data_IF_464234467103
#
_entry.id   IF_464234467103
#
_cell.length_a   1.000
_cell.length_b   1.000
_cell.length_c   1.000
_cell.angle_alpha   90.00
_cell.angle_beta   90.00
_cell.angle_gamma   90.00
#
_symmetry.space_group_name_H-M   'P 1'
#
loop_
_entity.id
_entity.type
_entity.pdbx_description
1 polymer ?
#
# COMPACT_ATOMS: atom_id res chain seq x y z
N UNK A 1 40.89 -47.20 -34.58
CA UNK A 1 40.66 -45.39 -33.67
C UNK A 1 40.62 -44.93 -32.96
N UNK A 2 40.71 -44.94 -31.72
CA UNK A 2 40.30 -44.41 -30.36
C UNK A 2 40.26 -43.13 -30.43
N UNK A 3 38.88 -42.44 -30.43
CA UNK A 3 38.32 -41.07 -30.17
C UNK A 3 38.78 -40.55 -28.46
N UNK A 4 39.64 -40.44 -27.75
CA UNK A 4 39.79 -39.55 -27.09
C UNK A 4 39.51 -37.69 -26.78
N UNK A 5 38.12 -37.53 -26.27
CA UNK A 5 38.32 -36.06 -25.62
C UNK A 5 38.24 -35.74 -24.37
N UNK A 6 38.70 -35.44 -23.89
CA UNK A 6 38.84 -34.68 -22.27
C UNK A 6 38.45 -33.05 -22.72
N UNK A 7 37.18 -33.35 -21.48
CA UNK A 7 36.32 -32.45 -21.07
C UNK A 7 36.28 -31.53 -20.14
N UNK A 8 37.47 -30.58 -20.21
CA UNK A 8 37.58 -29.79 -19.53
C UNK A 8 36.59 -29.72 -18.88
N UNK A 9 35.61 -29.69 -17.61
CA UNK A 9 34.46 -29.41 -17.44
C UNK A 9 34.75 -27.60 -16.91
N UNK A 10 34.87 -26.76 -17.61
CA UNK A 10 34.91 -25.26 -17.59
C UNK A 10 33.22 -25.30 -16.76
N UNK A 11 33.29 -25.41 -15.49
CA UNK A 11 32.03 -24.40 -14.88
C UNK A 11 31.59 -22.98 -15.73
N UNK A 12 30.28 -23.45 -16.35
CA UNK A 12 29.50 -21.94 -16.56
C UNK A 12 28.89 -21.76 -15.74
N UNK A 13 29.19 -21.01 -14.99
CA UNK A 13 29.28 -19.98 -13.75
C UNK A 13 27.73 -19.34 -14.53
N UNK A 14 26.55 -19.75 -14.28
CA UNK A 14 25.30 -19.36 -14.51
C UNK A 14 25.06 -17.70 -14.20
N UNK A 15 24.93 -16.82 -14.88
CA UNK A 15 25.07 -15.25 -14.51
C UNK A 15 24.02 -15.31 -13.13
N UNK A 16 24.53 -14.86 -12.34
CA UNK A 16 23.66 -14.47 -11.10
C UNK A 16 22.67 -13.38 -11.34
N UNK A 17 21.23 -13.57 -11.65
CA UNK A 17 20.49 -12.72 -11.52
C UNK A 17 20.26 -12.18 -10.71
N UNK A 18 20.54 -10.81 -10.65
CA UNK A 18 20.01 -10.16 -9.18
C UNK A 18 18.51 -9.16 -9.15
N UNK A 19 17.76 -9.33 -8.60
CA UNK A 19 16.27 -8.40 -8.70
C UNK A 19 16.55 -7.75 -7.53
N UNK A 20 16.43 -6.57 -7.74
CA UNK A 20 16.50 -5.20 -6.75
C UNK A 20 14.58 -4.94 -6.77
N UNK A 21 14.50 -5.33 -5.72
CA UNK A 21 13.06 -4.85 -5.70
C UNK A 21 12.72 -4.00 -4.37
N UNK A 22 11.94 -2.79 -4.72
CA UNK A 22 12.04 -1.77 -3.88
C UNK A 22 10.91 -1.24 -3.18
N UNK A 23 10.03 -1.14 -1.52
CA UNK A 23 9.31 -0.71 -1.48
C UNK A 23 9.23 0.56 -1.47
N UNK A 24 8.23 0.91 -1.90
CA UNK A 24 8.56 2.91 -2.41
C UNK A 24 7.14 3.79 -1.33
N UNK A 25 6.64 4.46 -0.61
CA UNK A 25 5.97 4.64 0.01
C UNK A 25 5.41 5.82 -1.03
N UNK A 26 4.38 5.38 -1.31
CA UNK A 26 3.81 5.94 -2.61
C UNK A 26 2.92 7.59 -2.47
N UNK A 27 3.20 8.28 -0.99
CA UNK A 27 3.01 9.33 -0.67
C UNK A 27 3.96 10.41 -0.57
N UNK A 28 5.17 9.87 -0.83
CA UNK A 28 6.23 10.72 -0.48
C UNK A 28 7.38 10.55 -1.57
N UNK A 29 7.52 9.21 -2.27
CA UNK A 29 8.21 8.94 -2.91
C UNK A 29 9.56 8.37 -2.96
N UNK A 30 9.32 7.90 -1.55
CA UNK A 30 10.79 7.25 -0.60
C UNK A 30 10.84 6.26 -0.97
N UNK A 31 12.19 5.38 -1.00
CA UNK A 31 12.56 3.61 -1.16
C UNK A 31 12.27 3.32 0.25
N UNK A 32 11.10 3.02 1.12
CA UNK A 32 11.17 2.75 2.63
C UNK A 32 12.38 1.77 2.58
N UNK A 33 12.45 0.78 1.36
CA UNK A 33 13.09 -0.70 1.92
C UNK A 33 13.93 -1.13 0.42
N UNK A 34 14.84 -1.86 0.28
CA UNK A 34 15.23 -2.29 -1.16
C UNK A 34 15.98 -3.72 -0.71
N UNK A 35 15.26 -4.72 -1.60
CA UNK A 35 15.53 -6.11 -1.07
C UNK A 35 16.59 -6.38 -2.35
N UNK A 36 17.53 -6.88 -2.06
CA UNK A 36 18.57 -7.55 -3.54
C UNK A 36 18.26 -9.13 -3.52
N UNK A 37 17.83 -9.59 -4.18
CA UNK A 37 16.66 -11.07 -4.40
C UNK A 37 17.76 -12.05 -5.39
N UNK A 38 18.83 -13.05 -5.09
CA UNK A 38 18.94 -13.86 -5.82
C UNK A 38 17.93 -14.73 -6.19
N UNK A 39 17.62 -14.97 -7.42
CA UNK A 39 16.59 -16.49 -7.71
C UNK A 39 16.96 -17.90 -7.64
N UNK A 40 18.15 -17.62 -7.54
CA UNK A 40 18.89 -19.35 -7.43
C UNK A 40 18.96 -20.34 -5.66
N UNK A 41 18.57 -19.15 -5.06
CA UNK A 41 18.31 -19.64 -3.43
C UNK A 41 17.04 -19.53 -3.44
N UNK A 42 16.85 -21.18 -2.61
CA UNK A 42 14.96 -20.93 -1.65
C UNK A 42 14.72 -20.04 -0.80
N UNK A 43 15.13 -18.87 -0.86
CA UNK A 43 14.68 -17.82 0.09
C UNK A 43 13.41 -16.48 -0.65
N UNK A 44 12.86 -17.17 -1.66
CA UNK A 44 11.72 -16.89 -2.13
C UNK A 44 10.80 -16.33 -0.92
N UNK A 45 10.87 -17.57 -0.41
CA UNK A 45 9.42 -17.72 0.67
C UNK A 45 9.66 -16.93 2.51
N UNK A 46 10.57 -16.49 2.11
CA UNK A 46 11.13 -16.17 3.72
C UNK A 46 11.49 -13.92 3.41
N UNK A 47 11.77 -13.75 1.92
CA UNK A 47 11.75 -12.59 1.45
C UNK A 47 9.72 -12.57 1.47
N UNK A 48 9.00 -12.65 1.00
CA UNK A 48 7.62 -12.82 0.79
C UNK A 48 7.29 -12.55 2.80
N UNK A 49 7.10 -13.27 3.67
CA UNK A 49 7.45 -13.06 5.33
C UNK A 49 7.92 -11.63 5.42
N UNK A 50 9.13 -11.57 5.09
CA UNK A 50 9.50 -9.98 5.35
C UNK A 50 8.95 -8.77 5.21
N UNK A 51 8.67 -9.20 3.71
CA UNK A 51 7.43 -8.21 3.47
C UNK A 51 5.94 -7.73 3.78
N UNK A 52 6.08 -8.71 4.04
CA UNK A 52 4.19 -9.09 5.02
C UNK A 52 4.37 -8.65 5.87
N UNK A 53 5.19 -8.75 7.02
CA UNK A 53 5.65 -8.54 8.12
C UNK A 53 5.79 -6.74 8.34
N UNK A 54 6.71 -6.02 7.16
CA UNK A 54 6.79 -4.69 7.00
C UNK A 54 5.54 -4.14 6.47
N UNK A 55 4.43 -4.16 5.79
CA UNK A 55 3.60 -3.81 5.41
C UNK A 55 2.48 -4.09 6.11
N UNK A 56 2.67 -4.92 7.46
CA UNK A 56 1.26 -4.74 8.36
C UNK A 56 1.78 -3.53 9.35
N UNK A 57 2.70 -3.30 9.37
CA UNK A 57 3.14 -1.75 9.77
C UNK A 57 2.91 -0.43 9.46
N UNK A 58 2.53 -0.54 8.41
CA UNK A 58 1.78 0.72 7.40
C UNK A 58 -0.03 0.48 7.94
N UNK A 59 -0.29 1.77 8.85
CA UNK A 59 -1.39 2.33 9.06
C UNK A 59 -2.14 2.08 7.41
N UNK A 60 -3.38 1.15 7.43
CA UNK A 60 -4.64 1.34 6.02
C UNK A 60 -4.84 2.54 6.02
N UNK A 61 -5.26 3.20 4.86
CA UNK A 61 -5.88 4.23 4.56
C UNK A 61 -6.30 4.25 3.32
N UNK A 62 -7.76 5.29 3.08
CA UNK A 62 -8.08 5.65 2.00
C UNK A 62 -8.09 6.90 1.61
N UNK A 63 -9.41 7.47 0.59
CA UNK A 63 -9.55 8.86 0.45
C UNK A 63 -11.13 9.05 -0.14
N UNK A 64 -11.98 9.94 0.41
CA UNK A 64 -12.68 10.67 -0.15
C UNK A 64 -12.71 10.70 -1.35
N UNK A 65 -13.55 10.43 -2.60
CA UNK A 65 -13.19 10.90 -4.23
C UNK A 65 -14.26 11.82 -4.45
N UNK A 66 -15.34 11.44 -4.12
CA UNK A 66 -16.94 12.23 -4.39
C UNK A 66 -17.52 12.21 -3.37
N UNK A 67 -18.18 13.75 -3.07
CA UNK A 67 -19.14 13.52 -1.87
C UNK A 67 -20.61 13.86 -2.98
N UNK A 68 -21.44 12.61 -2.77
CA UNK A 68 -22.85 13.17 -2.91
C UNK A 68 -23.38 13.18 -1.97
N UNK A 69 -24.97 13.60 -2.42
CA UNK A 69 -26.04 13.92 -1.51
C UNK A 69 -26.09 13.38 0.19
N UNK A 70 -25.80 12.33 0.12
CA UNK A 70 -26.14 11.20 0.65
C UNK A 70 -25.06 10.32 0.97
N UNK A 71 -24.22 10.15 0.12
CA UNK A 71 -23.42 9.36 -0.06
C UNK A 71 -22.20 10.06 -0.62
N UNK A 72 -21.07 8.81 -0.01
CA UNK A 72 -19.08 9.22 -0.39
C UNK A 72 -18.97 7.91 -1.10
N UNK A 73 -18.10 8.78 -2.25
CA UNK A 73 -17.49 7.61 -2.78
C UNK A 73 -15.63 7.58 -2.35
N UNK A 74 -15.63 6.42 -2.44
CA UNK A 74 -13.63 6.06 -1.36
C UNK A 74 -13.12 4.87 -2.49
N UNK A 75 -11.65 5.19 -2.58
CA UNK A 75 -10.84 4.63 -3.64
C UNK A 75 -10.57 3.26 -3.29
N UNK A 76 -10.90 2.77 -2.55
CA UNK A 76 -10.79 1.42 -1.67
C UNK A 76 -11.96 0.47 -2.05
N UNK A 77 -11.63 -0.41 -2.36
CA UNK A 77 -13.10 -1.13 -2.30
C UNK A 77 -12.76 -2.94 -2.27
N UNK A 78 -13.02 -3.77 -2.52
CA UNK A 78 -13.09 -5.55 -2.10
C UNK A 78 -11.45 -5.61 -2.44
N UNK A 79 -11.03 -5.24 -3.54
CA UNK A 79 -9.83 -5.93 -3.41
C UNK A 79 -8.71 -4.79 -2.47
N UNK A 80 -9.09 -3.88 -1.76
CA UNK A 80 -8.55 -3.12 -0.60
C UNK A 80 -8.87 -4.19 0.77
N UNK A 81 -9.59 -5.08 0.27
CA UNK A 81 -10.02 -5.79 1.65
C UNK A 81 -11.13 -5.19 2.13
N UNK A 82 -11.88 -4.28 2.05
CA UNK A 82 -13.16 -3.69 2.50
C UNK A 82 -14.57 -4.75 2.53
N UNK A 83 -15.60 -4.63 3.35
CA UNK A 83 -16.38 -5.11 3.28
C UNK A 83 -17.88 -4.84 3.09
N UNK A 84 -19.34 -4.85 2.90
CA UNK A 84 -20.25 -4.42 2.66
C UNK A 84 -20.89 -4.80 4.77
N UNK A 85 -21.16 -3.20 5.13
CA UNK A 85 -21.63 -3.04 6.31
C UNK A 85 -20.40 -2.67 7.48
N UNK A 86 -19.22 -2.90 6.53
CA UNK A 86 -17.87 -2.49 7.59
C UNK A 86 -18.06 -1.12 7.85
N UNK A 87 -17.47 -0.63 9.13
CA UNK A 87 -17.48 0.81 9.42
C UNK A 87 -16.02 1.39 9.51
N UNK A 88 -16.16 2.39 8.85
CA UNK A 88 -14.61 3.31 8.79
C UNK A 88 -14.78 4.70 9.36
N UNK A 89 -13.84 5.28 10.00
CA UNK A 89 -13.57 6.54 9.98
C UNK A 89 -13.10 7.75 9.12
N UNK A 90 -13.77 9.13 8.85
CA UNK A 90 -13.15 9.82 8.06
C UNK A 90 -12.94 10.84 8.92
N UNK A 91 -11.36 11.41 8.74
CA UNK A 91 -10.92 12.30 9.26
C UNK A 91 -10.25 13.47 8.11
N UNK A 92 -10.47 14.56 8.50
CA UNK A 92 -9.94 15.64 7.55
C UNK A 92 -9.29 15.94 7.12
N UNK A 93 -8.48 16.40 5.81
CA UNK A 93 -7.50 16.42 5.11
C UNK A 93 -6.54 17.13 5.84
N UNK A 94 -5.16 16.12 6.25
CA UNK A 94 -3.84 15.95 6.77
C UNK A 94 -3.07 17.20 6.52
N UNK A 95 -2.28 17.86 7.52
CA UNK A 95 -1.58 18.81 6.80
C UNK A 95 0.17 17.93 6.49
N UNK A 96 0.31 18.21 5.36
CA UNK A 96 1.97 18.09 5.22
C UNK A 96 2.54 18.34 6.42
N UNK A 97 3.80 17.72 6.61
CA UNK A 97 5.00 17.53 7.88
C UNK A 97 5.90 17.50 7.34
N UNK A 98 6.62 18.41 7.16
CA UNK A 98 8.08 18.83 6.84
C UNK A 98 9.35 18.45 7.68
N UNK A 99 10.52 17.73 7.85
CA UNK A 99 11.65 17.68 8.80
C UNK A 99 12.28 19.18 8.36
N UNK A 100 12.14 19.89 9.62
CA UNK A 100 12.59 21.63 9.75
C UNK A 100 13.93 21.46 8.94
N UNK A 101 14.71 20.05 9.12
CA UNK A 101 16.37 20.93 8.47
C UNK A 101 16.50 20.18 7.29
N UNK A 102 16.04 18.83 6.72
CA UNK A 102 15.98 18.42 5.87
C UNK A 102 15.28 18.78 4.56
N UNK A 103 13.92 19.63 4.98
CA UNK A 103 12.89 20.00 4.19
C UNK A 103 11.84 18.90 3.24
N UNK A 104 12.25 17.70 4.08
CA UNK A 104 11.65 16.52 3.42
C UNK A 104 10.22 16.35 4.15
N UNK A 105 8.97 15.76 3.00
CA UNK A 105 8.04 15.21 3.65
C UNK A 105 8.00 13.76 4.22
N UNK A 106 7.33 14.39 5.85
CA UNK A 106 7.46 13.29 6.34
C UNK A 106 6.05 12.62 6.53
N UNK A 107 5.52 12.78 5.31
CA UNK A 107 4.22 12.43 5.36
C UNK A 107 2.90 13.64 5.53
N UNK A 108 1.81 13.05 6.29
CA UNK A 108 0.71 13.75 6.57
C UNK A 108 0.01 13.79 8.01
N UNK A 109 -0.31 14.34 8.83
CA UNK A 109 -0.71 13.95 10.35
C UNK A 109 -2.24 14.12 9.46
N UNK A 110 -2.77 13.61 10.71
CA UNK A 110 -4.03 13.35 10.97
C UNK A 110 -4.99 14.25 11.01
N UNK A 111 -6.05 14.69 10.17
CA UNK A 111 -6.82 15.66 10.75
C UNK A 111 -7.93 15.35 11.86
N UNK A 112 -8.50 16.71 12.25
CA UNK A 112 -9.85 16.29 12.78
C UNK A 112 -10.79 15.25 12.24
N UNK A 113 -11.58 14.24 13.70
CA UNK A 113 -12.17 13.09 12.71
C UNK A 113 -13.33 14.16 12.43
N UNK A 114 -13.91 14.05 11.47
CA UNK A 114 -15.57 14.40 10.47
C UNK A 114 -16.46 13.23 10.91
N UNK A 115 -16.58 11.93 11.46
CA UNK A 115 -17.53 10.98 11.55
C UNK A 115 -17.20 9.97 10.86
N UNK A 116 -17.85 8.69 11.15
CA UNK A 116 -18.09 7.48 10.52
C UNK A 116 -19.01 7.50 9.28
N UNK A 117 -18.46 6.58 8.91
CA UNK A 117 -19.35 5.92 7.36
C UNK A 117 -19.21 4.74 7.29
N UNK A 118 -20.51 4.04 6.40
CA UNK A 118 -20.77 2.77 6.71
C UNK A 118 -21.27 2.20 5.25
N UNK A 119 -19.97 0.97 4.61
CA UNK A 119 -20.00 0.77 3.10
C UNK A 119 -21.27 -0.35 3.37
N UNK A 120 -21.75 0.39 1.95
CA UNK A 120 -23.28 0.21 1.69
C UNK A 120 -22.99 -0.73 0.13
N UNK A 121 -21.80 -0.52 -0.67
CA UNK A 121 -21.79 -1.26 -2.13
C UNK A 121 -20.58 -0.58 -2.37
N UNK A 122 -20.16 -1.51 -3.68
CA UNK A 122 -19.08 -1.13 -4.46
C UNK A 122 -19.04 -0.89 -5.86
N UNK A 123 -18.53 -0.22 -6.39
CA UNK A 123 -18.09 0.32 -7.78
C UNK A 123 -16.82 0.21 -8.36
N UNK A 124 -16.31 -0.06 -9.70
CA UNK A 124 -15.24 -0.40 -10.37
C UNK A 124 -14.92 -1.14 -10.26
N UNK A 125 -13.52 -1.08 -10.44
CA UNK A 125 -12.19 -2.01 -9.95
C UNK A 125 -12.10 -2.27 -8.56
N UNK A 126 -12.47 -0.92 -8.02
CA UNK A 126 -11.49 -1.16 -6.66
C UNK A 126 -12.20 -0.21 -5.68
N UNK A 127 -13.65 0.57 -6.23
CA UNK A 127 -13.99 1.64 -5.46
C UNK A 127 -15.43 1.33 -4.50
N UNK A 128 -15.33 1.68 -3.05
CA UNK A 128 -16.59 1.62 -1.93
C UNK A 128 -18.06 2.90 -2.26
N UNK A 129 -18.72 2.53 -2.06
CA UNK A 129 -20.27 3.58 -1.68
C UNK A 129 -20.14 3.42 -0.52
N UNK A 130 -20.71 4.46 0.11
CA UNK A 130 -20.46 5.10 1.98
C UNK A 130 -21.43 5.61 2.18
N UNK A 131 -22.31 5.48 3.06
CA UNK A 131 -23.62 6.36 4.09
C UNK A 131 -22.82 6.78 4.97
N UNK A 132 -23.12 7.79 6.00
CA UNK A 132 -22.68 8.38 6.65
C UNK A 132 -23.62 8.01 7.95
N UNK A 133 -22.84 7.43 9.16
CA UNK A 133 -23.51 6.76 10.40
C UNK A 133 -24.50 8.07 11.13
N UNK A 134 -23.62 9.61 11.05
CA UNK A 134 -24.66 10.51 11.87
C UNK A 134 -23.60 11.87 10.78
N UNK A 135 -24.50 13.16 10.42
CA UNK A 135 -24.34 13.62 9.97
C UNK A 135 -22.92 14.58 10.91
N UNK A 136 -22.41 14.86 9.27
CA UNK A 136 -21.09 15.09 9.23
C UNK A 136 -20.50 15.87 7.70
N UNK A 137 -19.81 16.92 8.06
CA UNK A 137 -19.47 17.82 6.79
C UNK A 137 -18.04 17.33 5.88
N UNK A 138 -18.33 16.59 5.69
CA UNK A 138 -17.44 15.38 4.81
C UNK A 138 -16.97 16.57 3.40
N UNK A 139 -15.78 15.89 2.62
CA UNK A 139 -15.52 16.51 1.21
C UNK A 139 -14.55 15.16 0.92
N UNK A 140 -14.43 15.95 -0.50
CA UNK A 140 -13.53 15.33 -1.07
C UNK A 140 -11.58 15.60 -0.73
N UNK A 141 -10.80 14.52 -0.92
CA UNK A 141 -9.51 14.07 -0.31
C UNK A 141 -9.57 14.30 1.47
N UNK A 142 -10.86 14.02 1.95
CA UNK A 142 -10.46 13.51 3.09
C UNK A 142 -10.54 12.17 3.20
N UNK A 143 -9.70 12.15 4.73
CA UNK A 143 -8.99 10.74 4.95
C UNK A 143 -9.44 9.90 5.58
N UNK A 144 -9.44 8.45 4.91
CA UNK A 144 -10.49 7.25 5.68
C UNK A 144 -9.73 6.38 6.47
N UNK A 145 -9.57 5.72 7.49
CA UNK A 145 -9.32 4.84 8.35
C UNK A 145 -10.12 3.57 8.50
N UNK A 146 -9.79 2.84 8.94
CA UNK A 146 -10.50 1.55 9.55
C UNK A 146 -10.67 1.86 10.98
N UNK A 147 -12.06 1.37 11.27
CA UNK A 147 -12.19 1.65 12.84
C UNK A 147 -11.88 0.72 13.23
N UNK A 148 -11.09 1.32 14.40
CA UNK A 148 -10.70 0.47 15.83
C UNK A 148 -12.06 -0.40 16.37
#
# INVERSE_FOLDING_TARGET
VHFAANFAAGAYAAPTQQIEMQLIDTATGYPVKSYNLNPNTPQASQIIDNLTNHVRMIDWSARVIKVEKKRLLINAGRLSGLQAGQNLRVYAKGNEIKDPTTKLSLGKAQGALKGTIKIVDFFGLDGAICEPLAAGKFKQDDMIKAAE
#
